data_IF_823988913327
#
_entry.id   IF_823988913327
#
_cell.length_a   1.000
_cell.length_b   1.000
_cell.length_c   1.000
_cell.angle_alpha   90.00
_cell.angle_beta   90.00
_cell.angle_gamma   90.00
#
_symmetry.space_group_name_H-M   'P 1'
#
loop_
_entity.id
_entity.type
_entity.pdbx_description
1 polymer ?
#
# COMPACT_ATOMS: atom_id res chain seq x y z
N UNK A 1 1.05 -13.28 -1.13
CA UNK A 1 0.65 -14.28 -2.36
C UNK A 1 -0.34 -13.29 -3.01
N UNK A 2 -1.16 -12.86 -2.79
CA UNK A 2 -2.29 -11.97 -3.43
C UNK A 2 -1.37 -11.18 -4.23
N UNK A 3 -1.33 -9.81 -3.32
CA UNK A 3 -0.57 -8.69 -4.41
C UNK A 3 0.41 -8.94 -5.24
N UNK A 4 1.72 -10.23 -5.08
CA UNK A 4 2.31 -10.05 -5.97
C UNK A 4 1.83 -10.78 -7.07
N UNK A 5 1.10 -11.75 -7.32
CA UNK A 5 -0.04 -12.32 -7.98
C UNK A 5 -0.44 -11.38 -9.03
N UNK A 6 -0.96 -10.45 -8.10
CA UNK A 6 -1.86 -9.38 -8.92
C UNK A 6 -0.67 -8.47 -9.47
N UNK A 7 0.45 -8.11 -9.56
CA UNK A 7 1.56 -7.39 -10.17
C UNK A 7 2.40 -8.03 -11.16
N UNK A 8 2.13 -9.21 -10.79
CA UNK A 8 3.18 -10.52 -11.99
C UNK A 8 1.97 -10.74 -13.08
N UNK A 9 0.16 -10.59 -12.91
CA UNK A 9 -0.85 -10.89 -13.92
C UNK A 9 -0.98 -9.82 -14.92
N UNK A 10 0.14 -8.76 -13.91
CA UNK A 10 0.30 -7.32 -14.99
C UNK A 10 1.46 -6.72 -14.95
N UNK A 11 2.38 -8.06 -15.69
CA UNK A 11 4.13 -7.53 -15.54
C UNK A 11 4.46 -6.24 -14.49
N UNK A 12 3.83 -5.83 -13.75
CA UNK A 12 4.68 -5.02 -12.81
C UNK A 12 5.71 -5.43 -11.61
N UNK A 13 6.38 -4.57 -11.60
CA UNK A 13 7.64 -4.72 -10.62
C UNK A 13 7.48 -3.96 -9.57
N UNK A 14 6.63 -3.24 -9.49
CA UNK A 14 6.30 -2.40 -8.74
C UNK A 14 4.31 -1.27 -8.42
N UNK A 15 4.10 -1.48 -7.86
CA UNK A 15 2.72 -0.63 -7.40
C UNK A 15 2.15 -0.05 -6.00
N UNK A 16 1.38 0.39 -5.93
CA UNK A 16 0.65 1.44 -4.66
C UNK A 16 -0.15 -0.01 -3.92
N UNK A 17 -0.02 0.73 -2.06
CA UNK A 17 -1.20 -0.17 -1.90
C UNK A 17 -1.23 1.11 -1.12
N UNK A 18 -2.75 0.88 -0.85
CA UNK A 18 -3.32 2.30 -0.20
C UNK A 18 -4.67 1.79 0.93
N UNK A 19 -3.99 2.09 2.05
CA UNK A 19 -5.19 1.52 3.15
C UNK A 19 -5.94 2.16 3.68
N UNK A 20 -7.18 2.24 3.60
CA UNK A 20 -8.22 3.50 4.12
C UNK A 20 -8.43 2.97 5.78
N UNK A 21 -8.62 3.68 6.84
CA UNK A 21 -8.69 3.38 8.31
C UNK A 21 -10.17 4.03 8.20
N UNK A 22 -11.07 3.30 8.71
CA UNK A 22 -12.03 3.34 8.70
C UNK A 22 -12.60 3.35 10.07
N UNK A 23 -12.22 3.10 11.09
CA UNK A 23 -12.48 3.16 12.67
C UNK A 23 -12.92 4.93 12.78
N UNK A 24 -13.68 4.73 14.11
CA UNK A 24 -14.37 6.06 14.62
C UNK A 24 -13.33 6.75 15.21
N UNK A 25 -13.22 7.96 15.52
CA UNK A 25 -12.45 9.03 16.20
C UNK A 25 -10.91 9.05 15.69
N UNK A 26 -10.86 8.73 14.61
CA UNK A 26 -9.33 9.05 13.69
C UNK A 26 -9.22 10.52 13.67
N UNK A 27 -7.83 10.83 13.91
CA UNK A 27 -7.41 12.04 13.31
C UNK A 27 -8.15 12.64 11.97
N UNK A 28 -7.67 13.85 12.06
CA UNK A 28 -8.29 15.07 10.05
C UNK A 28 -7.12 13.46 9.55
N UNK A 29 -7.47 13.85 7.98
CA UNK A 29 -6.90 13.01 6.92
C UNK A 29 -5.42 13.26 6.98
N UNK A 30 -5.11 14.94 6.87
CA UNK A 30 -4.11 15.33 7.01
C UNK A 30 -3.00 14.78 7.77
N UNK A 31 -3.41 14.44 9.31
CA UNK A 31 -3.00 14.37 10.25
C UNK A 31 -1.93 12.60 9.93
N UNK A 32 -3.16 11.90 9.36
CA UNK A 32 -2.91 10.18 9.65
C UNK A 32 -2.45 9.83 8.06
N UNK A 33 -2.74 10.60 7.26
CA UNK A 33 -1.46 10.33 6.01
C UNK A 33 -0.62 10.18 5.88
N UNK A 34 0.29 8.71 5.37
CA UNK A 34 1.67 8.64 5.28
C UNK A 34 1.83 8.08 3.85
N UNK A 35 3.05 7.83 3.79
CA UNK A 35 3.50 7.29 2.85
C UNK A 35 4.76 6.39 2.92
N UNK A 36 4.98 5.17 2.87
CA UNK A 36 6.30 4.79 3.08
C UNK A 36 6.74 3.46 1.84
N UNK A 37 7.40 3.22 0.87
CA UNK A 37 8.40 2.30 0.29
C UNK A 37 8.56 0.83 0.87
N UNK A 38 8.26 0.11 0.64
CA UNK A 38 8.52 -1.67 1.42
C UNK A 38 8.43 -2.44 0.43
N UNK A 39 9.11 -3.41 0.12
CA UNK A 39 9.19 -4.27 -0.48
C UNK A 39 7.84 -5.35 -0.42
N UNK A 40 7.34 -5.97 -1.59
CA UNK A 40 6.75 -6.76 -1.04
C UNK A 40 7.17 -8.06 -0.84
N UNK A 41 6.60 -9.83 -0.11
CA UNK A 41 7.41 -11.12 0.10
C UNK A 41 8.38 -11.56 -1.29
N UNK A 42 7.66 -10.71 -2.52
CA UNK A 42 8.52 -11.21 -3.49
C UNK A 42 9.75 -10.09 -3.90
N UNK A 43 9.89 -9.46 -3.18
CA UNK A 43 10.64 -8.44 -3.28
C UNK A 43 10.49 -7.03 -4.57
N UNK A 44 8.86 -7.05 -4.88
CA UNK A 44 8.48 -5.83 -5.70
C UNK A 44 8.37 -4.63 -4.86
N UNK A 45 9.21 -3.08 -5.54
CA UNK A 45 8.46 -2.26 -5.13
C UNK A 45 7.20 -1.56 -4.23
N UNK A 46 6.60 -1.55 -3.73
CA UNK A 46 5.36 -0.82 -2.99
C UNK A 46 5.16 0.30 -2.39
N UNK A 47 5.09 1.24 -3.18
CA UNK A 47 4.00 2.52 -2.25
C UNK A 47 2.92 2.29 -1.26
N UNK A 48 3.03 2.21 -0.12
CA UNK A 48 1.92 1.97 0.86
C UNK A 48 1.71 3.16 1.42
N UNK A 49 -0.15 3.76 0.99
CA UNK A 49 -0.05 4.77 1.40
C UNK A 49 -1.40 4.54 2.67
N UNK A 50 -1.18 4.70 4.20
CA UNK A 50 -2.40 4.63 4.98
C UNK A 50 -2.45 6.05 4.95
N UNK A 51 -3.89 5.79 5.69
CA UNK A 51 -5.52 7.27 4.98
C UNK A 51 -6.29 7.10 5.88
#
# INVERSE_FOLDING_TARGET
EQLDGYLAGLGLDHGWLVIFDRRAGQPPIRERTSSQELPSPQGRRIAVVRA
#
